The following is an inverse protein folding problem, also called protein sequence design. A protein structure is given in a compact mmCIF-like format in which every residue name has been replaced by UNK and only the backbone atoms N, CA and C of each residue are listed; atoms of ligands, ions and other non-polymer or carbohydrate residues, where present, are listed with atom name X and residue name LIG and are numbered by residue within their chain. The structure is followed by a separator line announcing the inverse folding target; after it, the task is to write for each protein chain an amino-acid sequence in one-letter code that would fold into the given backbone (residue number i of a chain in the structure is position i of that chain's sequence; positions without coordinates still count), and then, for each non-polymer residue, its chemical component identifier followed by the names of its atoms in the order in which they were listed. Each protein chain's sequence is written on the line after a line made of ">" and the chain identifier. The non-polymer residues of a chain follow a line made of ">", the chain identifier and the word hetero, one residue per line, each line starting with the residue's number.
data_IF_306862923394
#
_entry.id   IF_306862923394
#
_cell.length_a   1.000
_cell.length_b   1.000
_cell.length_c   1.000
_cell.angle_alpha   90.00
_cell.angle_beta   90.00
_cell.angle_gamma   90.00
#
_symmetry.space_group_name_H-M   'P 1'
#
loop_
_entity.id
_entity.type
_entity.pdbx_description
1 polymer ?
#
# COMPACT_ATOMS: atom_id res chain seq x y z
N UNK A 1 13.76 3.82 -16.64
CA UNK A 1 12.62 3.27 -16.54
C UNK A 1 12.24 2.18 -16.70
N UNK A 2 12.02 2.01 -17.84
CA UNK A 2 11.64 0.30 -18.77
C UNK A 2 12.99 -0.40 -18.17
N UNK A 3 12.89 -1.36 -17.82
CA UNK A 3 14.24 -2.21 -17.63
C UNK A 3 14.44 -2.89 -18.61
N UNK A 4 13.90 -2.88 -19.71
CA UNK A 4 14.15 -3.72 -20.83
C UNK A 4 15.03 -3.10 -22.18
N UNK A 5 15.64 -3.50 -22.94
CA UNK A 5 16.06 -3.28 -24.03
C UNK A 5 15.27 -3.65 -25.22
N UNK A 6 14.89 -3.30 -26.86
CA UNK A 6 14.84 -4.14 -27.54
C UNK A 6 15.61 -4.08 -28.32
N UNK A 7 16.66 -5.39 -28.77
CA UNK A 7 17.37 -5.29 -29.88
C UNK A 7 17.18 -6.41 -30.72
N UNK A 8 17.29 -6.64 -31.68
CA UNK A 8 17.62 -7.63 -32.96
C UNK A 8 16.58 -8.63 -32.16
N UNK A 9 15.32 -8.42 -32.09
CA UNK A 9 14.02 -9.17 -31.84
C UNK A 9 13.86 -9.80 -30.46
N UNK A 10 15.33 -9.45 -29.41
CA UNK A 10 15.38 -9.58 -28.19
C UNK A 10 15.18 -8.78 -27.11
N UNK A 11 14.50 -9.23 -25.89
CA UNK A 11 14.54 -8.45 -24.78
C UNK A 11 15.88 -8.22 -24.25
N UNK A 12 16.50 -7.69 -24.24
CA UNK A 12 17.46 -7.26 -23.02
C UNK A 12 17.32 -6.72 -21.86
N UNK A 13 18.03 -7.46 -20.57
CA UNK A 13 17.76 -6.40 -19.05
C UNK A 13 19.02 -5.26 -19.39
N UNK A 14 18.94 -4.09 -19.14
CA UNK A 14 19.66 -2.85 -18.82
C UNK A 14 20.63 -3.26 -17.85
N UNK A 15 21.36 -2.74 -17.93
CA UNK A 15 22.74 -3.02 -16.85
C UNK A 15 22.45 -2.61 -15.37
N UNK A 16 21.21 -1.34 -15.40
CA UNK A 16 21.06 -0.72 -14.02
C UNK A 16 19.28 -0.57 -14.40
N UNK A 17 18.72 -1.80 -14.07
CA UNK A 17 17.58 -1.82 -14.11
C UNK A 17 16.85 -1.19 -12.96
N UNK A 18 15.39 -0.61 -13.17
CA UNK A 18 14.71 -0.23 -11.54
C UNK A 18 14.40 -1.60 -10.91
N UNK A 19 14.58 -1.17 -9.93
CA UNK A 19 14.19 -2.31 -8.72
C UNK A 19 13.20 -2.61 -8.41
N UNK A 20 12.32 -1.85 -8.37
CA UNK A 20 10.78 -1.94 -8.23
C UNK A 20 10.27 -2.32 -9.29
N UNK A 21 10.34 -1.49 -10.58
CA UNK A 21 9.77 -2.22 -11.73
C UNK A 21 9.69 -3.92 -11.90
N UNK A 22 10.89 -4.44 -11.40
CA UNK A 22 11.65 -5.77 -12.00
C UNK A 22 11.00 -6.73 -10.65
N UNK A 23 10.78 -6.14 -9.20
CA UNK A 23 9.95 -6.75 -8.37
C UNK A 23 8.28 -6.87 -8.79
N UNK A 24 7.99 -5.16 -9.23
CA UNK A 24 6.78 -5.39 -9.79
C UNK A 24 6.71 -6.96 -10.77
N UNK A 25 7.36 -6.43 -11.59
CA UNK A 25 7.15 -7.53 -12.78
C UNK A 25 7.00 -9.11 -12.41
N UNK A 26 8.00 -9.33 -11.48
CA UNK A 26 7.92 -10.45 -10.40
C UNK A 26 6.72 -10.88 -9.90
N UNK A 27 6.61 -10.03 -9.08
CA UNK A 27 4.93 -10.67 -8.31
C UNK A 27 3.57 -10.77 -9.17
N UNK A 28 3.52 -9.95 -10.21
CA UNK A 28 2.82 -10.07 -11.69
C UNK A 28 2.73 -11.50 -11.96
N UNK A 29 3.76 -12.53 -11.87
CA UNK A 29 3.91 -13.69 -12.84
C UNK A 29 3.90 -14.39 -12.04
N UNK A 30 3.81 -14.66 -10.26
CA UNK A 30 3.97 -15.48 -9.47
C UNK A 30 2.88 -15.62 -9.09
N UNK A 31 2.24 -17.41 -9.04
CA UNK A 31 0.98 -17.65 -8.74
C UNK A 31 1.35 -17.86 -7.36
N UNK A 32 -0.09 -18.23 -7.05
CA UNK A 32 -0.34 -18.49 -5.17
C UNK A 32 0.53 -18.20 -4.35
N UNK A 33 0.18 -16.18 -4.22
CA UNK A 33 0.72 -15.23 -3.99
C UNK A 33 0.29 -15.37 -1.93
N UNK A 34 -1.00 -16.04 -1.63
CA UNK A 34 -0.85 -16.37 -0.48
C UNK A 34 -0.98 -17.79 0.22
N UNK A 35 -0.15 -18.55 -0.37
CA UNK A 35 0.42 -19.76 -0.06
C UNK A 35 2.29 -19.18 0.26
N UNK A 36 2.54 -20.46 1.70
CA UNK A 36 3.77 -20.69 1.92
C UNK A 36 4.74 -19.62 1.92
N UNK A 37 5.77 -19.40 1.24
CA UNK A 37 7.03 -18.32 1.40
C UNK A 37 6.63 -17.05 0.39
N UNK A 38 5.44 -17.36 -0.72
CA UNK A 38 4.92 -16.21 -1.73
C UNK A 38 4.60 -15.15 -0.88
N UNK A 39 3.77 -15.25 0.52
CA UNK A 39 3.13 -14.55 1.53
C UNK A 39 4.07 -13.05 1.26
N UNK A 40 5.58 -12.79 1.44
CA UNK A 40 5.95 -12.16 2.01
C UNK A 40 6.05 -11.48 0.47
N UNK A 41 6.31 -11.75 -0.66
CA UNK A 41 5.94 -10.64 -1.92
C UNK A 41 4.79 -9.61 -1.61
N UNK A 42 3.36 -10.22 -1.66
CA UNK A 42 2.42 -9.04 -1.33
C UNK A 42 2.60 -8.59 0.31
N UNK A 43 3.07 -9.00 0.73
CA UNK A 43 3.50 -8.13 2.54
C UNK A 43 4.28 -6.99 1.50
N UNK A 44 5.18 -7.70 1.05
CA UNK A 44 6.37 -6.19 1.18
C UNK A 44 6.32 -4.96 -0.13
N UNK A 45 5.22 -5.34 -0.89
CA UNK A 45 4.60 -4.90 -2.35
C UNK A 45 3.87 -4.00 -1.05
N UNK A 46 2.97 -4.14 -0.12
CA UNK A 46 1.71 -3.30 0.40
C UNK A 46 3.17 -1.83 1.21
N UNK A 47 3.99 -2.78 1.73
CA UNK A 47 4.86 -1.47 2.77
C UNK A 47 5.74 -0.78 1.56
N UNK A 48 6.03 -1.61 0.54
CA UNK A 48 6.94 -0.45 -0.53
C UNK A 48 6.05 0.52 -1.28
N UNK A 49 4.49 0.04 -1.56
CA UNK A 49 3.71 1.48 -2.20
C UNK A 49 3.58 2.18 -1.38
N UNK A 50 2.73 1.80 -0.01
CA UNK A 50 3.01 2.93 0.97
C UNK A 50 3.63 4.04 1.32
N UNK A 51 4.75 3.22 1.08
CA UNK A 51 6.23 4.11 1.28
C UNK A 51 6.50 5.16 0.15
N UNK A 52 6.13 4.47 -1.05
CA UNK A 52 6.44 5.34 -2.03
C UNK A 52 5.26 6.59 -2.59
N UNK A 53 4.21 5.55 -2.36
CA UNK A 53 2.96 6.98 -2.73
C UNK A 53 2.90 8.24 -1.13
N UNK A 54 3.73 7.36 -0.09
CA UNK A 54 3.69 8.77 1.08
C UNK A 54 4.48 9.40 0.82
N UNK A 55 5.47 9.35 -0.34
CA UNK A 55 6.74 9.91 -0.46
C UNK A 55 6.64 11.30 -1.65
N UNK A 56 5.63 10.47 -2.38
CA UNK A 56 5.32 11.21 -4.07
C UNK A 56 4.31 12.06 -3.41
N UNK A 57 3.38 11.63 -2.50
CA UNK A 57 2.73 12.48 -2.20
C UNK A 57 2.51 14.02 -1.16
N UNK A 58 3.69 14.52 -0.37
CA UNK A 58 3.79 14.80 0.53
C UNK A 58 5.62 14.73 0.93
N UNK A 59 6.83 15.69 1.15
CA UNK A 59 7.56 15.30 1.53
C UNK A 59 7.60 15.43 3.14
N UNK A 60 6.19 15.59 3.85
CA UNK A 60 5.71 16.17 4.74
C UNK A 60 5.01 14.96 4.93
N UNK A 61 4.48 14.03 4.45
CA UNK A 61 3.73 13.35 4.67
C UNK A 61 4.07 12.00 5.60
N UNK A 62 3.63 11.55 6.16
CA UNK A 62 3.68 10.34 7.48
C UNK A 62 2.98 9.09 7.06
N UNK A 63 3.00 7.74 7.26
CA UNK A 63 2.07 6.78 7.11
C UNK A 63 2.18 6.22 7.65
N UNK A 64 1.09 4.53 8.23
CA UNK A 64 1.22 3.39 8.35
C UNK A 64 0.75 2.50 8.15
N UNK A 65 1.68 1.36 7.76
CA UNK A 65 0.67 0.02 7.44
C UNK A 65 0.00 -0.46 8.24
N UNK A 66 -1.26 -0.81 7.72
CA UNK A 66 -2.45 -1.09 8.23
C UNK A 66 -3.21 -3.06 8.08
N UNK A 67 -2.62 -3.34 6.81
CA UNK A 67 -2.07 -4.16 6.13
C UNK A 67 -2.61 -5.34 6.92
N UNK A 68 -3.22 -6.40 6.49
CA UNK A 68 -3.01 -8.03 7.59
C UNK A 68 -2.34 -8.74 6.75
N UNK A 69 -1.66 -10.11 7.59
CA UNK A 69 -1.01 -9.70 8.66
C UNK A 69 -0.18 -8.57 8.75
N UNK A 70 -0.40 -7.87 9.99
CA UNK A 70 0.51 -6.73 9.81
C UNK A 70 2.24 -7.13 10.82
N UNK A 71 2.96 -6.10 10.11
CA UNK A 71 4.26 -6.74 10.38
C UNK A 71 4.77 -5.50 11.05
N UNK A 72 5.73 -5.30 11.06
CA UNK A 72 6.97 -4.17 12.21
C UNK A 72 6.20 -3.21 12.70
N UNK A 73 6.05 -4.39 13.72
CA UNK A 73 6.13 -4.03 15.68
C UNK A 73 4.73 -2.86 15.56
N UNK A 74 3.75 -3.45 14.49
CA UNK A 74 2.11 -2.97 14.29
C UNK A 74 1.69 -4.09 15.57
N UNK A 75 0.46 -3.36 16.22
CA UNK A 75 -0.50 -4.42 16.76
C UNK A 75 -1.33 -5.44 16.07
N UNK A 76 -1.18 -6.50 16.85
CA UNK A 76 -1.90 -7.66 16.23
C UNK A 76 -3.56 -7.23 15.76
N UNK A 77 -4.13 -6.62 17.21
CA UNK A 77 -5.27 -6.09 17.70
C UNK A 77 -5.58 -4.49 16.36
N UNK A 78 -6.95 -4.72 16.07
CA UNK A 78 -7.53 -3.84 15.06
C UNK A 78 -7.50 -2.45 16.14
N UNK A 79 -8.13 -2.61 17.43
CA UNK A 79 -8.20 -1.55 18.58
C UNK A 79 -6.72 -0.81 18.65
N UNK A 80 -5.72 -1.78 19.11
CA UNK A 80 -4.41 -1.23 19.87
C UNK A 80 -3.55 -0.98 18.00
N UNK A 81 -3.71 -1.23 17.17
CA UNK A 81 -3.47 -0.58 15.46
C UNK A 81 -4.24 1.38 15.61
N UNK A 82 -5.70 0.65 16.00
CA UNK A 82 -6.27 2.27 15.75
C UNK A 82 -5.49 3.25 17.24
N UNK A 83 -5.31 2.95 17.86
CA UNK A 83 -4.89 3.58 19.66
C UNK A 83 -3.46 4.19 18.96
N UNK A 84 -2.51 3.05 18.03
CA UNK A 84 -1.16 3.71 17.77
C UNK A 84 -1.50 4.81 16.75
N UNK A 85 -2.33 5.01 15.28
CA UNK A 85 -2.68 5.19 14.60
C UNK A 85 -2.86 7.08 15.13
N UNK A 86 -3.72 6.84 15.85
CA UNK A 86 -4.46 7.95 16.91
C UNK A 86 -3.10 8.79 17.42
N UNK A 87 -2.23 8.04 18.38
CA UNK A 87 -0.95 8.42 18.66
C UNK A 87 -0.16 9.22 17.51
N UNK A 88 -0.31 8.49 16.52
CA UNK A 88 0.72 8.46 15.84
C UNK A 88 0.76 9.91 14.75
N UNK A 89 -0.62 10.22 14.72
CA UNK A 89 -1.46 11.66 14.09
C UNK A 89 -0.58 12.95 14.93
N UNK A 90 -1.02 12.81 16.15
CA UNK A 90 -0.97 13.83 17.07
C UNK A 90 -1.54 13.40 18.63
N UNK A 91 -0.54 13.20 19.32
CA UNK A 91 -1.67 13.60 20.97
C UNK A 91 -2.87 13.78 21.42
N UNK A 92 -3.03 15.17 20.86
CA UNK A 92 -4.08 16.51 21.13
C UNK A 92 -5.10 15.92 20.03
N UNK A 93 -5.06 15.44 18.48
CA UNK A 93 -5.99 14.93 17.66
C UNK A 93 -7.29 13.93 18.06
N UNK A 94 -8.24 14.85 17.59
CA UNK A 94 -9.79 13.69 18.10
C UNK A 94 -9.90 12.91 16.62
N UNK A 95 -9.25 13.13 15.39
CA UNK A 95 -9.49 12.23 14.07
C UNK A 95 -8.88 10.73 14.52
N UNK A 96 -9.47 10.07 13.97
CA UNK A 96 -9.61 8.52 13.97
C UNK A 96 -9.43 7.94 15.31
N UNK A 97 -10.44 8.52 16.27
CA UNK A 97 -10.84 7.73 17.71
C UNK A 97 -11.37 7.29 18.01
N UNK A 98 -10.68 6.07 18.56
CA UNK A 98 -11.52 4.70 18.29
C UNK A 98 -13.26 5.07 19.35
N UNK A 99 -14.06 5.02 18.80
CA UNK A 99 -15.35 4.51 19.39
C UNK A 99 -15.97 3.81 18.53
N UNK A 100 -16.56 2.65 19.68
CA UNK A 100 -17.44 2.11 18.75
C UNK A 100 -18.96 2.25 19.08
N UNK A 101 -19.72 2.26 17.85
CA UNK A 101 -21.15 2.50 17.79
C UNK A 101 -22.04 1.40 18.52
N UNK A 102 -23.25 2.10 18.66
CA UNK A 102 -24.47 1.20 19.54
C UNK A 102 -24.83 -0.26 18.80
N UNK A 103 -24.62 -0.67 19.60
CA UNK A 103 -24.99 -2.36 19.39
C UNK A 103 -23.39 -3.42 18.51
N UNK A 104 -22.75 -2.85 18.30
CA UNK A 104 -21.18 -3.52 18.32
C UNK A 104 -20.43 -3.83 19.16
N UNK A 105 -19.61 -5.23 19.78
CA UNK A 105 -19.26 -5.11 20.79
C UNK A 105 -17.39 -5.19 20.44
N UNK A 106 -16.86 -5.74 21.34
CA UNK A 106 -15.32 -5.39 21.50
C UNK A 106 -14.92 -6.51 20.97
N UNK A 107 -15.46 -7.87 20.79
CA UNK A 107 -15.38 -8.68 20.49
C UNK A 107 -15.37 -9.32 18.63
N UNK A 108 -16.60 -7.93 18.15
CA UNK A 108 -16.65 -7.71 16.81
C UNK A 108 -15.26 -7.20 16.04
N UNK A 109 -14.23 -6.41 17.35
CA UNK A 109 -12.89 -5.66 16.86
C UNK A 109 -12.19 -6.99 16.64
N UNK A 110 -12.26 -7.67 17.40
CA UNK A 110 -11.44 -9.01 17.08
C UNK A 110 -11.43 -10.03 15.76
N UNK A 111 -12.73 -9.70 15.39
CA UNK A 111 -12.50 -10.14 13.58
C UNK A 111 -12.07 -9.57 12.58
N UNK A 112 -11.92 -8.22 13.22
CA UNK A 112 -11.44 -7.21 12.13
C UNK A 112 -10.41 -7.05 11.73
N UNK A 113 -9.62 -7.33 10.50
CA UNK A 113 -8.49 -7.54 10.03
C UNK A 113 -7.69 -5.94 9.54
N UNK A 114 -8.44 -5.22 8.49
CA UNK A 114 -7.47 -4.50 8.10
C UNK A 114 -9.00 -3.08 7.60
N UNK A 115 -10.14 -3.90 7.28
CA UNK A 115 -11.13 -2.92 6.74
C UNK A 115 -10.89 -3.10 4.86
N UNK A 116 -10.32 -3.46 4.75
CA UNK A 116 -9.62 -2.89 3.14
C UNK A 116 -8.43 -2.10 2.77
N UNK A 117 -8.10 -1.27 4.24
CA UNK A 117 -7.15 -0.26 4.07
C UNK A 117 -5.33 -1.13 4.59
N UNK A 118 -4.85 -0.97 3.78
CA UNK A 118 -3.34 -1.47 3.72
C UNK A 118 -2.14 -0.95 4.63
N UNK A 119 -2.79 1.11 3.90
CA UNK A 119 -1.75 1.73 5.00
C UNK A 119 -3.05 3.05 4.64
N UNK A 120 -2.23 3.75 6.08
CA UNK A 120 -2.74 5.44 5.82
C UNK A 120 -1.65 6.30 5.63
N UNK A 121 -1.85 7.17 5.38
CA UNK A 121 -1.06 8.68 4.51
C UNK A 121 -1.39 9.67 5.44
N UNK A 122 -0.91 10.48 6.04
CA UNK A 122 -1.45 11.76 6.43
C UNK A 122 -0.20 12.56 6.17
N UNK A 123 -0.79 14.22 5.61
CA UNK A 123 0.05 15.16 5.67
C UNK A 123 -0.22 15.98 7.18
N UNK A 124 0.88 16.02 7.92
CA UNK A 124 0.30 16.93 9.25
C UNK A 124 1.06 18.70 9.14
N UNK A 125 0.85 19.21 9.58
CA UNK A 125 0.26 21.10 9.13
C UNK A 125 1.22 21.64 10.42
N UNK A 126 1.90 20.70 11.42
CA UNK A 126 2.76 20.95 12.45
C UNK A 126 2.09 22.14 13.20
N UNK A 127 0.80 22.21 13.43
CA UNK A 127 0.43 23.05 14.13
C UNK A 127 -0.67 22.59 15.27
N UNK A 128 -0.64 20.87 15.35
CA UNK A 128 -1.36 20.04 15.70
C UNK A 128 -2.76 20.12 16.20
N UNK A 129 -3.94 21.21 15.30
CA UNK A 129 -5.02 20.94 14.64
C UNK A 129 -5.41 19.89 14.15
N UNK A 130 -6.90 19.24 14.23
CA UNK A 130 -7.59 18.34 13.47
C UNK A 130 -7.90 19.19 11.86
N UNK A 131 -8.08 18.61 11.14
CA UNK A 131 -8.10 18.58 10.08
C UNK A 131 -7.20 18.29 8.42
N UNK A 132 -6.46 17.41 8.73
CA UNK A 132 -5.37 16.90 8.24
C UNK A 132 -5.81 16.42 7.39
N UNK A 133 -5.29 16.21 5.94
CA UNK A 133 -5.13 15.49 4.50
C UNK A 133 -4.83 14.16 4.94
N UNK A 134 -6.00 13.22 4.48
CA UNK A 134 -5.35 11.18 4.85
C UNK A 134 -6.04 11.09 3.38
N UNK A 135 -4.72 10.16 3.05
CA UNK A 135 -4.93 9.19 1.62
C UNK A 135 -5.36 7.44 2.29
N UNK A 136 -5.93 6.61 2.27
CA UNK A 136 -6.23 5.42 2.29
C UNK A 136 -5.54 4.45 1.55
N UNK A 137 -4.89 3.52 1.54
CA UNK A 137 -4.45 2.71 0.36
C UNK A 137 -4.90 1.23 0.63
N UNK A 138 -5.16 0.69 -0.47
CA UNK A 138 -5.03 -0.65 -0.76
C UNK A 138 -3.90 -1.19 -2.12
N UNK A 139 -3.67 -2.03 -1.38
CA UNK A 139 -2.92 -2.93 -2.34
C UNK A 139 -3.19 -4.35 -2.97
N UNK A 140 -3.39 -4.20 -4.04
CA UNK A 140 -3.73 -5.66 -4.55
C UNK A 140 -2.90 -6.57 -6.07
N UNK A 141 -1.96 -7.46 -5.15
CA UNK A 141 -1.11 -8.18 -5.98
C UNK A 141 -2.35 -9.45 -6.97
N UNK A 142 -3.35 -9.82 -6.81
CA UNK A 142 -3.49 -11.01 -6.98
C UNK A 142 -4.40 -10.67 -8.44
N UNK A 143 -4.45 -11.77 -9.58
CA UNK A 143 -5.04 -11.88 -10.72
C UNK A 143 -6.30 -11.28 -10.53
N UNK A 144 -7.62 -11.51 -9.79
CA UNK A 144 -8.06 -10.35 -9.22
C UNK A 144 -8.57 -8.77 -8.81
N UNK A 145 -7.09 -8.48 -8.74
CA UNK A 145 -7.55 -6.96 -8.71
C UNK A 145 -8.45 -6.16 -9.13
N UNK A 146 -9.19 -6.33 -10.45
CA UNK A 146 -10.01 -5.48 -11.11
C UNK A 146 -11.10 -5.45 -9.50
N UNK A 147 -11.48 -6.48 -9.23
CA UNK A 147 -12.19 -6.97 -8.28
C UNK A 147 -12.37 -5.93 -6.99
N UNK A 148 -11.17 -5.12 -6.84
CA UNK A 148 -10.77 -4.98 -5.47
C UNK A 148 -11.07 -3.25 -5.43
N UNK A 149 -11.14 -2.81 -6.52
CA UNK A 149 -11.18 -1.55 -6.17
C UNK A 149 -12.30 -0.68 -5.48
N UNK A 150 -13.36 -1.23 -4.97
CA UNK A 150 -14.37 -0.80 -3.82
C UNK A 150 -14.15 -1.20 -2.56
N UNK A 151 -12.99 -2.08 -2.56
CA UNK A 151 -12.95 -2.64 -0.90
C UNK A 151 -12.46 -1.66 0.15
N UNK A 152 -12.14 -0.46 -0.06
CA UNK A 152 -11.85 0.74 0.49
C UNK A 152 -13.89 1.51 0.63
N UNK A 153 -14.32 0.91 1.73
CA UNK A 153 -15.93 1.84 2.18
C UNK A 153 -15.63 2.04 3.36
N UNK A 154 -15.74 3.22 3.42
CA UNK A 154 -15.96 4.94 4.39
C UNK A 154 -16.89 4.21 5.51
N UNK A 155 -17.84 3.16 4.89
CA UNK A 155 -19.02 2.85 6.22
C UNK A 155 -18.51 1.47 6.79
N UNK A 156 -17.61 0.81 6.20
CA UNK A 156 -16.77 0.03 7.22
C UNK A 156 -15.49 0.55 8.02
N UNK A 157 -15.64 1.64 7.96
CA UNK A 157 -14.50 2.36 8.97
C UNK A 157 -15.01 3.27 10.34
N UNK A 158 -16.43 4.09 9.41
CA UNK A 158 -17.07 4.60 10.95
C UNK A 158 -17.82 4.04 11.98
N UNK A 159 -18.17 2.84 11.61
CA UNK A 159 -18.70 2.15 13.02
C UNK A 159 -17.87 2.01 14.40
N UNK A 160 -16.17 2.23 13.62
CA UNK A 160 -15.06 1.84 14.71
C UNK A 160 -14.52 3.36 15.40
N UNK A 161 -14.71 4.38 14.17
CA UNK A 161 -13.89 5.57 14.33
C UNK A 161 -14.81 6.55 14.36
N UNK A 162 -14.71 7.47 15.35
CA UNK A 162 -16.05 8.48 15.51
C UNK A 162 -15.56 9.66 16.29
N UNK A 163 -14.74 11.31 15.63
CA UNK A 163 -15.05 11.37 13.87
C UNK A 163 -13.85 10.18 13.39
N UNK A 164 -13.83 10.03 12.69
CA UNK A 164 -12.85 8.98 11.46
C UNK A 164 -11.95 10.31 10.95
N UNK A 165 -12.34 11.27 10.20
CA UNK A 165 -11.43 12.26 9.83
C UNK A 165 -12.67 13.84 9.59
N UNK A 166 -12.52 14.69 10.05
CA UNK A 166 -13.39 15.53 9.29
C UNK A 166 -13.23 16.27 8.12
N UNK A 167 -11.62 16.34 6.96
CA UNK A 167 -11.80 16.07 6.12
C UNK A 167 -11.75 14.58 5.09
N UNK A 168 -12.50 14.98 3.71
CA UNK A 168 -12.95 13.19 2.99
C UNK A 168 -11.60 13.02 3.01
N UNK A 169 -10.96 11.63 3.10
CA UNK A 169 -9.85 11.19 2.72
C UNK A 169 -10.17 10.75 1.67
N UNK A 170 -8.53 11.01 0.64
CA UNK A 170 -8.25 10.47 -0.58
C UNK A 170 -8.10 8.88 -1.02
N UNK A 171 -8.92 8.12 -1.55
CA UNK A 171 -8.36 6.92 -2.03
C UNK A 171 -7.22 6.39 -3.11
N UNK A 172 -6.65 5.74 -2.58
CA UNK A 172 -5.36 5.43 -3.08
C UNK A 172 -5.32 3.42 -3.32
N UNK A 173 -5.22 3.28 -4.47
CA UNK A 173 -5.16 1.32 -4.69
C UNK A 173 -3.85 1.70 -6.13
N UNK A 174 -2.70 0.53 -5.48
CA UNK A 174 -1.69 -0.04 -5.92
C UNK A 174 -1.87 -1.20 -6.41
N UNK A 175 -1.00 -1.56 -7.18
CA UNK A 175 -1.13 -2.78 -8.01
C UNK A 175 -0.05 -2.66 -8.51
N UNK A 176 0.84 -4.29 -8.80
CA UNK A 176 1.90 -4.88 -9.68
C UNK A 176 2.29 -4.50 -11.07
N UNK A 177 0.50 -4.37 -11.52
CA UNK A 177 0.46 -4.38 -13.23
C UNK A 177 0.53 -3.46 -13.28
N UNK A 178 0.75 -3.17 -14.73
CA UNK A 178 1.02 -2.40 -15.84
C UNK A 178 -0.57 -1.78 -16.39
N UNK A 179 -1.30 -0.59 -16.28
CA UNK A 179 -2.49 -0.16 -16.36
C UNK A 179 -2.66 0.66 -17.93
N UNK A 180 -3.05 -0.06 -18.85
CA UNK A 180 -3.52 0.97 -19.82
C UNK A 180 -4.49 2.26 -19.46
N UNK A 181 -4.11 3.38 -19.97
CA UNK A 181 -4.60 4.80 -20.36
C UNK A 181 -6.34 4.62 -19.52
N UNK A 182 -7.06 3.92 -20.65
CA UNK A 182 -8.50 3.55 -20.29
C UNK A 182 -8.67 3.02 -19.13
N UNK A 183 -7.83 1.27 -18.30
CA UNK A 183 -8.01 1.02 -17.31
C UNK A 183 -7.90 1.82 -16.00
N UNK A 184 -6.88 3.24 -16.53
CA UNK A 184 -6.56 3.94 -15.46
C UNK A 184 -7.27 4.86 -14.92
N UNK A 185 -8.72 4.96 -16.14
CA UNK A 185 -9.49 6.30 -16.14
C UNK A 185 -10.91 5.66 -15.54
N UNK A 186 -11.28 4.05 -15.97
CA UNK A 186 -12.30 3.28 -15.32
C UNK A 186 -11.82 3.10 -13.21
N UNK A 187 -10.61 2.69 -13.29
CA UNK A 187 -9.91 2.34 -11.84
C UNK A 187 -10.17 3.68 -11.30
N UNK A 188 -9.78 4.85 -11.46
CA UNK A 188 -9.78 5.82 -10.65
C UNK A 188 -11.02 6.75 -10.32
N UNK A 189 -12.12 6.32 -11.45
CA UNK A 189 -13.39 6.89 -11.06
C UNK A 189 -13.81 6.21 -9.43
N UNK A 190 -13.21 4.89 -9.35
CA UNK A 190 -13.99 4.01 -8.16
C UNK A 190 -13.28 3.83 -7.07
N UNK A 191 -10.93 3.49 -7.57
CA UNK A 191 -10.66 3.20 -6.67
C UNK A 191 -10.04 4.87 -6.23
N UNK A 192 -9.97 5.95 -7.01
CA UNK A 192 -9.27 7.07 -6.42
C UNK A 192 -8.29 7.09 -7.57
N UNK A 193 -7.17 7.43 -6.16
CA UNK A 193 -5.31 7.08 -6.92
C UNK A 193 -5.05 6.33 -7.39
N UNK A 194 -4.31 5.70 -9.34
CA UNK A 194 -4.11 4.29 -8.93
C UNK A 194 -2.18 4.79 -8.83
N UNK A 195 -1.54 3.58 -8.34
CA UNK A 195 -0.47 3.18 -8.57
C UNK A 195 -0.18 2.39 -8.96
N UNK A 196 0.56 2.05 -10.34
CA UNK A 196 0.39 0.96 -11.07
C UNK A 196 1.84 0.50 -10.61
N UNK A 197 2.62 -0.04 -11.56
CA UNK A 197 4.09 -0.55 -11.86
C UNK A 197 5.06 0.93 -12.19
N UNK A 198 4.25 1.43 -13.32
CA UNK A 198 4.76 2.49 -14.44
C UNK A 198 5.00 3.55 -12.78
N UNK A 199 3.93 4.33 -12.12
CA UNK A 199 3.95 5.40 -11.26
C UNK A 199 4.53 5.33 -10.04
N UNK A 200 4.66 3.77 -9.60
CA UNK A 200 5.29 3.03 -8.35
C UNK A 200 6.76 3.19 -8.62
N UNK A 201 7.54 2.74 -10.30
CA UNK A 201 8.58 2.85 -10.90
C UNK A 201 9.20 4.48 -10.87
N UNK A 202 8.39 5.59 -11.10
CA UNK A 202 8.54 6.81 -10.99
C UNK A 202 8.79 7.23 -9.88
N UNK A 203 8.13 6.65 -9.32
CA UNK A 203 8.16 7.24 -7.39
C UNK A 203 9.29 7.18 -6.96
N UNK A 204 9.87 5.36 -7.20
CA UNK A 204 10.78 5.21 -6.58
C UNK A 204 12.47 6.12 -7.40
N UNK A 205 12.62 5.35 -8.87
CA UNK A 205 13.23 6.64 -9.27
C UNK A 205 13.46 8.19 -8.89
N UNK A 206 12.57 8.73 -8.24
CA UNK A 206 11.99 10.02 -8.26
C UNK A 206 13.27 10.40 -6.60
N UNK A 207 13.07 9.34 -6.31
CA UNK A 207 13.48 9.41 -4.65
C UNK A 207 14.12 8.35 -4.24
N UNK A 208 14.92 7.93 -5.23
CA UNK A 208 15.78 6.36 -5.18
C UNK A 208 16.78 6.88 -4.30
N UNK A 209 17.74 7.88 -3.24
CA UNK A 209 18.24 8.04 -2.39
C UNK A 209 17.97 7.76 -1.26
N UNK A 210 16.50 8.05 -1.13
CA UNK A 210 15.59 8.00 0.28
C UNK A 210 15.32 7.01 0.58
N UNK A 211 15.36 5.81 -0.44
CA UNK A 211 14.78 4.49 -0.29
C UNK A 211 16.12 3.26 -0.04
N UNK A 212 17.42 3.64 0.26
CA UNK A 212 18.56 2.55 0.65
C UNK A 212 18.08 1.33 1.15
N UNK A 213 17.34 1.77 2.42
CA UNK A 213 16.94 1.01 3.14
C UNK A 213 16.27 -0.94 2.67
N UNK A 214 15.29 -0.04 1.12
CA UNK A 214 14.88 -1.22 0.20
C UNK A 214 15.54 -1.73 -0.38
N UNK A 215 16.57 -1.65 -1.09
CA UNK A 215 17.73 -1.90 -2.02
C UNK A 215 17.70 -3.66 -1.53
N UNK A 216 18.11 -3.97 -0.68
CA UNK A 216 18.67 -5.01 -0.37
C UNK A 216 17.61 -6.35 -0.16
N UNK A 217 16.16 -5.81 0.40
CA UNK A 217 15.09 -6.75 0.31
C UNK A 217 14.54 -6.60 -1.11
N UNK A 218 14.66 -5.51 -1.77
CA UNK A 218 14.38 -5.82 -3.25
C UNK A 218 15.19 -6.64 -4.09
N UNK A 219 16.25 -6.99 -4.00
CA UNK A 219 17.47 -7.60 -4.83
C UNK A 219 16.83 -9.27 -4.39
N UNK A 220 17.03 -9.50 -2.69
CA UNK A 220 16.71 -10.88 -2.05
C UNK A 220 15.50 -11.13 -2.69
N UNK A 221 14.44 -10.42 -3.02
CA UNK A 221 12.86 -10.91 -3.45
C UNK A 221 12.65 -11.36 -4.70
N UNK A 222 13.73 -10.43 -5.58
CA UNK A 222 13.70 -10.63 -7.05
C UNK A 222 13.95 -11.99 -7.37
N UNK A 223 15.93 -12.21 -6.43
CA UNK A 223 16.21 -13.49 -6.27
C UNK A 223 15.53 -14.49 -6.71
N UNK A 224 14.74 -14.62 -5.22
CA UNK A 224 13.82 -15.67 -4.81
C UNK A 224 12.34 -15.63 -5.86
N UNK A 225 12.00 -14.75 -6.86
CA UNK A 225 11.24 -14.79 -7.61
C UNK A 225 11.64 -15.59 -8.62
N UNK A 226 13.09 -15.19 -8.97
CA UNK A 226 13.91 -16.45 -10.24
C UNK A 226 14.10 -17.91 -9.90
N UNK A 227 14.72 -18.00 -8.62
CA UNK A 227 14.60 -19.43 -8.03
C UNK A 227 12.96 -19.98 -8.37
N UNK A 228 12.08 -19.28 -8.13
CA UNK A 228 10.68 -19.93 -7.94
C UNK A 228 10.38 -20.29 -9.51
N UNK A 229 10.67 -19.36 -10.66
CA UNK A 229 10.14 -19.72 -11.89
C UNK A 229 11.24 -20.92 -11.99
N UNK A 230 12.62 -21.07 -11.65
CA UNK A 230 13.49 -22.21 -12.78
C UNK A 230 12.76 -23.59 -11.93
N UNK A 231 11.69 -23.25 -10.73
CA UNK A 231 11.66 -24.55 -10.19
C UNK A 231 10.34 -25.15 -10.60
N UNK A 232 9.53 -24.29 -11.40
CA UNK A 232 8.64 -24.69 -12.35
C UNK A 232 8.27 -25.20 -13.54
#
# INVERSE_FOLDING_TARGET
>A
MYPFEYKENHLTLKESPSLVYLFCLCVSVINNLTKGDNVKLPRFFEVMAGRLFTKFFSSHAKHMHTGWPRSNGNPSSYKELAYKLNSSISPNTREWSWRVENGLRDEDALRIKDCGVDFVTWVDFLDGRDGRLFALGQCACGNDWPTKFQDIKIERLTPWFHPLTYIKCVKVFSTPYVLVDEMIREASAEAGIIFDRVRLTIAYERFKDEFGDMQDELDALITFCKELKKAQ
#
